data_IF_960621514083
#
_entry.id   IF_960621514083
#
_cell.length_a   1.000
_cell.length_b   1.000
_cell.length_c   1.000
_cell.angle_alpha   90.00
_cell.angle_beta   90.00
_cell.angle_gamma   90.00
#
_symmetry.space_group_name_H-M   'P 1'
#
loop_
_entity.id
_entity.type
_entity.pdbx_description
1 polymer ?
#
# COMPACT_ATOMS: atom_id res chain seq x y z
N UNK A 1 -2.44 28.12 -9.22
CA UNK A 1 -2.10 27.33 -8.20
C UNK A 1 -1.87 25.87 -9.10
N UNK A 2 -0.58 25.54 -8.32
CA UNK A 2 0.33 24.20 -8.43
C UNK A 2 -0.38 23.34 -7.20
N UNK A 3 -1.00 21.99 -8.22
CA UNK A 3 -1.53 20.71 -7.74
C UNK A 3 0.02 20.35 -7.53
N UNK A 4 -0.13 20.03 -5.84
CA UNK A 4 0.89 19.15 -5.11
C UNK A 4 1.79 18.62 -6.02
N UNK A 5 2.59 19.29 -7.13
CA UNK A 5 3.87 18.60 -7.86
C UNK A 5 3.65 17.58 -8.38
N UNK A 6 4.57 16.78 -8.69
CA UNK A 6 4.66 15.83 -9.72
C UNK A 6 4.99 14.44 -8.72
N UNK A 7 4.15 13.71 -9.27
CA UNK A 7 3.76 12.34 -8.40
C UNK A 7 5.49 11.39 -8.57
N UNK A 8 6.26 11.38 -7.83
CA UNK A 8 7.61 10.48 -7.57
C UNK A 8 7.52 9.02 -8.03
N UNK A 9 6.51 8.70 -7.03
CA UNK A 9 6.23 7.38 -6.39
C UNK A 9 4.92 6.96 -5.31
N UNK A 10 5.07 6.04 -4.94
CA UNK A 10 4.02 5.54 -4.43
C UNK A 10 4.58 4.29 -3.33
N UNK A 11 3.93 4.25 -1.61
CA UNK A 11 4.76 3.57 -1.36
C UNK A 11 3.14 3.00 -0.18
N UNK A 12 3.46 1.93 -0.85
CA UNK A 12 2.45 0.83 -0.55
C UNK A 12 3.05 -0.09 0.95
N UNK A 13 1.55 -0.27 2.01
CA UNK A 13 1.25 -0.76 3.10
C UNK A 13 0.49 -1.30 3.02
N UNK A 14 1.19 -2.65 4.05
CA UNK A 14 -0.13 -3.97 4.04
C UNK A 14 0.54 -4.70 4.90
N UNK A 15 -0.38 -5.16 6.12
CA UNK A 15 -0.57 -6.20 7.49
C UNK A 15 -1.37 -7.18 7.42
N UNK A 16 -1.53 -8.01 8.56
CA UNK A 16 -2.41 -8.71 9.36
C UNK A 16 -3.19 -8.09 10.48
N UNK A 17 -2.40 -7.24 10.80
CA UNK A 17 -2.94 -7.06 11.90
C UNK A 17 -3.35 -5.10 12.04
N UNK A 18 -4.71 -4.80 11.75
CA UNK A 18 -5.05 -3.58 11.25
C UNK A 18 -4.76 -2.92 12.52
N UNK A 19 -4.31 -2.64 13.95
CA UNK A 19 -4.41 -1.67 14.91
C UNK A 19 -2.72 -2.09 15.27
N UNK A 20 -1.82 -2.59 14.26
CA UNK A 20 -0.27 -2.42 14.52
C UNK A 20 -0.05 -1.01 13.77
N UNK A 21 0.64 -0.29 14.21
CA UNK A 21 1.12 1.39 13.79
C UNK A 21 1.76 0.86 12.61
N UNK A 22 1.48 1.70 11.28
CA UNK A 22 1.39 2.36 10.24
C UNK A 22 3.11 1.95 10.26
N UNK A 23 4.06 2.16 10.58
CA UNK A 23 5.71 1.91 10.90
C UNK A 23 5.91 0.64 10.57
N UNK A 24 5.11 -0.35 11.27
CA UNK A 24 5.48 -1.43 11.68
C UNK A 24 4.74 -2.56 10.21
N UNK A 25 4.16 -2.13 9.37
CA UNK A 25 3.44 -2.49 7.88
C UNK A 25 4.75 -3.12 7.08
N UNK A 26 3.88 -3.60 6.33
CA UNK A 26 5.25 -4.50 5.62
C UNK A 26 4.87 -2.98 4.08
N UNK A 27 6.62 -2.66 3.45
CA UNK A 27 6.16 -1.52 2.82
C UNK A 27 6.60 -1.63 1.73
N UNK A 28 5.94 -1.65 0.45
CA UNK A 28 6.55 -1.73 -0.32
C UNK A 28 6.58 -0.09 -1.98
N UNK A 29 8.19 0.35 -2.29
CA UNK A 29 8.22 1.24 -2.68
C UNK A 29 7.81 1.23 -4.17
N UNK A 30 7.35 2.15 -5.11
CA UNK A 30 6.54 1.80 -6.23
C UNK A 30 6.98 3.09 -6.63
N UNK A 31 7.52 3.18 -8.38
CA UNK A 31 7.58 4.03 -9.11
C UNK A 31 6.67 5.26 -9.68
N UNK A 32 6.50 5.88 -9.44
CA UNK A 32 5.25 7.02 -9.73
C UNK A 32 4.86 7.11 -11.11
N UNK A 33 5.02 6.55 -11.91
CA UNK A 33 4.71 5.97 -13.49
C UNK A 33 4.00 5.02 -13.48
N UNK A 34 4.21 4.27 -12.47
CA UNK A 34 3.34 3.02 -12.33
C UNK A 34 1.95 2.93 -11.58
N UNK A 35 1.08 2.81 -11.91
CA UNK A 35 -0.35 2.81 -11.35
C UNK A 35 -0.95 1.42 -11.04
N UNK A 36 0.04 0.27 -11.27
CA UNK A 36 -0.42 -1.39 -10.54
C UNK A 36 0.99 -1.87 -10.32
N UNK A 37 0.64 -2.93 -9.47
CA UNK A 37 1.67 -3.32 -8.32
C UNK A 37 0.86 -4.86 -7.94
N UNK A 38 2.21 -5.94 -8.20
CA UNK A 38 2.05 -7.08 -7.64
C UNK A 38 2.43 -7.41 -6.30
N UNK A 39 1.74 -7.60 -5.19
CA UNK A 39 2.00 -8.61 -4.15
C UNK A 39 2.17 -9.84 -3.98
N UNK A 40 3.29 -10.37 -3.51
CA UNK A 40 2.89 -11.93 -3.94
C UNK A 40 3.82 -12.71 -2.54
N UNK A 41 3.14 -14.09 -2.33
CA UNK A 41 3.52 -14.43 -1.30
C UNK A 41 3.17 -14.83 0.10
N UNK A 42 1.63 -14.16 -0.68
CA UNK A 42 0.85 -14.04 0.59
C UNK A 42 0.00 -15.19 1.07
N UNK A 43 -0.66 -15.54 2.39
CA UNK A 43 -0.57 -16.59 3.11
C UNK A 43 -2.31 -16.18 2.64
N UNK A 44 -2.85 -17.48 2.04
CA UNK A 44 -4.38 -17.94 1.60
C UNK A 44 -5.06 -17.79 3.03
N UNK A 45 -6.47 -17.93 2.38
CA UNK A 45 -7.58 -17.51 3.55
C UNK A 45 -6.90 -16.27 4.50
N UNK A 46 -6.14 -15.55 4.36
CA UNK A 46 -5.95 -14.66 5.33
C UNK A 46 -6.81 -13.24 4.86
N UNK A 47 -6.72 -12.16 5.99
CA UNK A 47 -7.14 -11.24 5.71
C UNK A 47 -5.88 -9.90 5.85
N UNK A 48 -5.80 -9.81 4.47
CA UNK A 48 -4.70 -8.34 4.66
C UNK A 48 -5.33 -7.07 4.55
N UNK A 49 -4.82 -6.18 5.31
CA UNK A 49 -5.33 -4.59 5.07
C UNK A 49 -4.11 -3.91 4.19
N UNK A 50 -4.40 -2.55 3.72
CA UNK A 50 -3.41 -2.52 2.76
C UNK A 50 -4.12 -0.59 2.65
N UNK A 51 -3.03 0.13 2.98
CA UNK A 51 -3.41 1.56 3.01
C UNK A 51 -1.66 2.37 1.51
N UNK A 52 -2.10 3.44 1.13
CA UNK A 52 -0.86 3.65 0.17
C UNK A 52 -0.89 5.59 0.46
N UNK A 53 0.04 6.01 0.04
CA UNK A 53 0.52 6.90 -0.15
C UNK A 53 1.37 7.65 -1.28
N UNK A 54 1.43 9.03 -1.97
CA UNK A 54 1.59 9.50 -2.75
C UNK A 54 3.13 9.79 -2.35
N UNK A 55 4.02 10.19 -3.07
CA UNK A 55 5.58 11.01 -2.84
C UNK A 55 6.02 11.64 -3.94
N UNK A 56 5.99 13.17 -3.35
CA UNK A 56 6.69 14.08 -4.70
C UNK A 56 7.90 14.53 -4.12
N UNK A 57 8.79 15.63 -4.98
CA UNK A 57 9.68 16.46 -4.36
C UNK A 57 9.71 17.04 -3.29
N UNK A 58 8.31 17.36 -2.44
CA UNK A 58 8.67 17.75 -1.00
C UNK A 58 8.15 16.82 -0.05
N UNK A 59 8.13 15.81 -0.55
CA UNK A 59 7.62 14.61 0.61
C UNK A 59 6.57 13.71 0.58
N UNK A 60 5.88 12.94 1.36
CA UNK A 60 4.74 12.25 1.45
C UNK A 60 3.28 13.03 1.37
N UNK A 61 2.49 12.54 0.89
CA UNK A 61 1.38 12.82 0.97
C UNK A 61 0.78 12.29 2.22
N UNK A 62 -0.91 12.32 2.18
CA UNK A 62 -1.75 11.73 3.39
C UNK A 62 -1.43 9.71 2.91
N UNK A 63 -1.82 9.25 4.21
CA UNK A 63 -2.23 8.01 3.71
C UNK A 63 -3.58 7.87 3.47
N UNK A 64 -4.14 6.96 2.54
CA UNK A 64 -4.96 6.58 1.98
C UNK A 64 -6.02 6.34 3.40
N UNK A 65 -7.34 6.08 3.02
CA UNK A 65 -8.25 5.18 3.68
C UNK A 65 -8.17 3.70 3.67
N UNK A 66 -8.31 2.79 4.89
CA UNK A 66 -7.63 1.66 4.58
C UNK A 66 -8.50 0.83 4.03
N UNK A 67 -8.28 -0.03 3.11
CA UNK A 67 -9.20 -1.20 1.98
C UNK A 67 -8.63 -2.60 2.82
N UNK A 68 -9.40 -3.66 2.77
CA UNK A 68 -8.85 -4.94 3.46
C UNK A 68 -9.05 -5.69 2.12
N UNK A 69 -8.65 -7.08 1.91
CA UNK A 69 -8.81 -7.87 1.34
C UNK A 69 -8.36 -9.02 1.78
N UNK A 70 -9.23 -10.26 1.48
CA UNK A 70 -9.58 -12.03 2.02
C UNK A 70 -8.48 -12.40 0.98
N UNK A 71 -7.31 -13.00 0.89
CA UNK A 71 -6.65 -13.48 0.05
C UNK A 71 -7.53 -15.17 -0.36
N UNK A 72 -7.66 -15.80 -1.75
CA UNK A 72 -8.31 -17.10 -1.70
C UNK A 72 -7.61 -18.35 -0.88
N UNK A 73 -9.08 -18.93 -0.62
CA UNK A 73 -8.82 -20.29 0.01
C UNK A 73 -7.80 -21.24 -1.06
N UNK A 74 -6.81 -22.24 -0.47
CA UNK A 74 -6.29 -22.69 -1.34
C UNK A 74 -6.91 -23.82 -2.16
N UNK A 75 -7.11 -23.96 -3.33
CA UNK A 75 -8.17 -25.03 -4.35
C UNK A 75 -7.31 -26.26 -3.28
N UNK A 76 -8.05 -27.09 -2.71
CA UNK A 76 -7.92 -28.57 -1.93
C UNK A 76 -7.64 -29.41 -3.41
#
# INVERSE_FOLDING_TARGET
MEANGRVMGYILYYTLDKNMPIDDWVMESISGDRLTHQVMDLNLDTVYYFRIQAKNAKGVGPLSDPIHFRTNKGTG
#
